data_IF_126037908952
#
_entry.id   IF_126037908952
#
_cell.length_a   1.000
_cell.length_b   1.000
_cell.length_c   1.000
_cell.angle_alpha   90.00
_cell.angle_beta   90.00
_cell.angle_gamma   90.00
#
_symmetry.space_group_name_H-M   'P 1'
#
loop_
_entity.id
_entity.type
_entity.pdbx_description
1 polymer ?
#
# COMPACT_ATOMS: atom_id res chain seq x y z
N UNK A 1 -20.90 -7.95 10.19
CA UNK A 1 -20.27 -7.13 8.73
C UNK A 1 -18.67 -7.96 8.86
N UNK A 2 -18.21 -7.46 9.99
CA UNK A 2 -16.60 -8.26 9.94
C UNK A 2 -16.71 -9.65 9.44
N UNK A 3 -17.46 -10.46 10.59
CA UNK A 3 -17.54 -12.36 9.72
C UNK A 3 -17.83 -12.73 8.80
N UNK A 4 -18.81 -12.24 8.25
CA UNK A 4 -19.61 -12.31 6.57
C UNK A 4 -18.18 -13.01 5.65
N UNK A 5 -17.60 -11.53 5.63
CA UNK A 5 -16.03 -11.43 4.75
C UNK A 5 -15.38 -12.34 4.76
N UNK A 6 -15.36 -13.26 6.39
CA UNK A 6 -14.11 -13.95 6.38
C UNK A 6 -14.46 -15.06 6.07
N UNK A 7 -15.47 -15.57 6.29
CA UNK A 7 -16.58 -17.09 5.78
C UNK A 7 -16.84 -17.24 4.00
N UNK A 8 -16.57 -15.97 3.52
CA UNK A 8 -16.88 -16.08 1.37
C UNK A 8 -15.48 -16.13 1.57
N UNK A 9 -14.30 -15.09 1.83
CA UNK A 9 -12.69 -14.56 0.99
C UNK A 9 -11.54 -15.40 1.80
N UNK A 10 -11.91 -16.04 3.12
CA UNK A 10 -10.74 -16.47 3.57
C UNK A 10 -10.03 -15.31 4.10
N UNK A 11 -9.93 -14.36 4.08
CA UNK A 11 -9.27 -12.96 4.67
C UNK A 11 -10.21 -11.93 5.19
N UNK A 12 -9.63 -11.50 5.99
CA UNK A 12 -10.31 -9.69 6.75
C UNK A 12 -10.67 -9.13 5.25
N UNK A 13 -11.87 -8.04 5.78
CA UNK A 13 -12.00 -6.80 4.61
C UNK A 13 -10.50 -6.04 5.15
N UNK A 14 -9.93 -5.77 6.27
CA UNK A 14 -8.95 -4.95 6.36
C UNK A 14 -7.66 -5.50 5.57
N UNK A 15 -7.51 -6.92 5.37
CA UNK A 15 -6.80 -7.45 4.40
C UNK A 15 -6.82 -7.30 3.19
N UNK A 16 -7.81 -7.65 2.48
CA UNK A 16 -8.38 -7.18 1.25
C UNK A 16 -7.84 -5.91 0.81
N UNK A 17 -8.48 -4.74 1.47
CA UNK A 17 -8.29 -3.42 1.47
C UNK A 17 -6.70 -2.80 1.45
N UNK A 18 -6.45 -3.66 2.70
CA UNK A 18 -4.57 -3.76 2.77
C UNK A 18 -3.89 -3.80 1.22
N UNK A 19 -4.50 -4.95 0.49
CA UNK A 19 -3.87 -5.42 -0.95
C UNK A 19 -3.75 -4.80 -1.40
N UNK A 20 -5.59 -4.13 -2.14
CA UNK A 20 -5.47 -3.16 -3.14
C UNK A 20 -4.40 -1.38 -2.84
N UNK A 21 -4.46 -1.29 -1.27
CA UNK A 21 -3.89 0.06 -1.09
C UNK A 21 -2.30 -0.73 -1.77
N UNK A 22 -1.94 -1.74 -1.59
CA UNK A 22 -0.06 -1.74 -1.56
C UNK A 22 -0.25 -2.11 -3.10
N UNK A 23 -1.19 -2.44 -4.14
CA UNK A 23 -0.93 -2.77 -5.48
C UNK A 23 -1.37 -1.27 -6.31
N UNK A 24 -1.83 -0.64 -5.69
CA UNK A 24 -1.98 0.78 -6.19
C UNK A 24 -0.84 1.78 -5.71
N UNK A 25 0.07 1.53 -4.42
CA UNK A 25 1.22 2.35 -4.26
C UNK A 25 2.15 1.78 -5.07
N UNK A 26 2.58 0.06 -5.10
CA UNK A 26 3.44 0.02 -5.96
C UNK A 26 3.66 0.83 -7.19
N UNK A 27 2.44 0.57 -7.85
CA UNK A 27 2.05 1.43 -9.71
C UNK A 27 2.62 2.92 -9.70
N UNK A 28 1.59 3.45 -8.26
CA UNK A 28 2.42 4.66 -8.21
C UNK A 28 3.48 5.08 -8.39
N UNK A 29 4.55 4.36 -7.24
CA UNK A 29 6.06 4.34 -6.87
C UNK A 29 6.36 4.10 -8.21
N UNK A 30 6.40 3.12 -9.08
CA UNK A 30 6.83 3.08 -10.69
C UNK A 30 6.24 3.74 -11.50
N UNK A 31 5.12 4.18 -11.73
CA UNK A 31 4.50 5.16 -12.75
C UNK A 31 4.32 6.36 -12.76
N UNK A 32 4.91 6.78 -11.78
CA UNK A 32 4.75 8.26 -11.37
C UNK A 32 5.84 8.93 -10.57
N UNK A 33 6.32 10.28 -10.89
CA UNK A 33 6.76 11.31 -10.10
C UNK A 33 6.02 11.75 -8.69
N UNK A 34 4.93 11.53 -8.31
CA UNK A 34 4.56 11.90 -7.55
C UNK A 34 5.15 12.12 -5.86
N UNK A 35 4.94 13.18 -5.38
CA UNK A 35 5.57 12.23 -3.92
C UNK A 35 4.95 11.76 -2.81
N UNK A 36 5.79 11.15 -2.40
CA UNK A 36 5.46 9.79 -1.62
C UNK A 36 4.42 10.60 -0.66
N UNK A 37 3.95 11.29 -0.05
CA UNK A 37 3.28 11.70 0.91
C UNK A 37 2.34 12.23 0.05
N UNK A 38 2.17 12.76 -1.09
CA UNK A 38 0.67 12.44 -1.93
C UNK A 38 0.30 11.17 -1.92
N UNK A 39 1.24 10.44 -2.45
CA UNK A 39 0.82 8.56 -2.45
C UNK A 39 0.04 8.15 -1.50
N UNK A 40 1.19 8.48 -0.71
CA UNK A 40 0.05 8.37 0.76
C UNK A 40 -1.57 8.52 1.08
N UNK A 41 -1.28 9.66 1.09
CA UNK A 41 -2.54 10.53 1.03
C UNK A 41 -3.64 9.95 0.01
N UNK A 42 -3.40 9.62 -1.22
CA UNK A 42 -4.29 9.41 -2.11
C UNK A 42 -4.89 7.93 -1.82
N UNK A 43 -4.01 7.13 -1.26
CA UNK A 43 -4.48 5.40 -0.68
C UNK A 43 -5.07 5.29 0.62
N UNK A 44 -4.99 6.22 0.95
CA UNK A 44 -6.06 6.67 2.22
C UNK A 44 -5.37 6.74 3.81
N UNK A 45 -3.89 6.58 3.46
CA UNK A 45 -2.66 7.18 4.89
C UNK A 45 -3.65 8.45 5.44
N UNK A 46 -3.36 8.37 6.95
CA UNK A 46 -3.53 9.52 7.57
C UNK A 46 -2.01 10.14 7.60
N UNK A 47 -0.63 9.58 7.08
CA UNK A 47 0.43 10.02 7.44
C UNK A 47 1.56 9.18 6.90
N UNK A 48 2.51 9.79 6.96
CA UNK A 48 3.96 9.23 6.01
C UNK A 48 4.51 8.00 6.78
N UNK A 49 4.74 8.09 8.15
CA UNK A 49 5.03 6.75 9.10
C UNK A 49 3.94 5.64 9.05
N UNK A 50 2.83 6.03 9.08
CA UNK A 50 2.28 4.48 8.76
C UNK A 50 1.88 4.01 7.84
N UNK A 51 1.96 4.45 6.08
CA UNK A 51 2.61 4.12 5.10
C UNK A 51 3.74 3.60 5.12
N UNK A 52 4.57 4.02 5.68
CA UNK A 52 6.29 3.58 5.14
C UNK A 52 6.02 1.81 6.20
N UNK A 53 5.59 2.17 7.58
CA UNK A 53 5.73 0.96 7.94
C UNK A 53 4.53 0.03 7.21
N UNK A 54 3.56 -0.30 6.67
CA UNK A 54 2.46 -0.90 5.86
C UNK A 54 3.62 -1.45 4.66
N UNK A 55 4.07 -0.47 3.35
CA UNK A 55 4.60 -0.75 2.53
C UNK A 55 5.90 -1.65 2.99
N UNK A 56 6.65 -1.10 3.56
CA UNK A 56 8.16 -1.95 4.00
C UNK A 56 7.26 -3.21 4.66
N UNK A 57 6.57 -3.22 5.87
CA UNK A 57 6.32 -4.83 6.26
C UNK A 57 5.73 -5.60 5.01
N UNK A 58 4.73 -5.06 4.08
CA UNK A 58 4.50 -5.79 2.57
C UNK A 58 5.59 -6.23 1.83
N UNK A 59 6.38 -5.04 1.21
CA UNK A 59 7.33 -5.90 0.06
C UNK A 59 8.35 -5.93 0.73
N UNK A 60 9.02 -5.32 2.31
CA UNK A 60 10.70 -5.67 2.56
C UNK A 60 11.24 -4.26 2.19
N UNK A 61 10.81 -3.52 1.71
CA UNK A 61 11.68 -2.43 1.03
C UNK A 61 10.96 -1.16 1.97
N UNK A 62 11.55 0.17 1.63
CA UNK A 62 11.23 1.30 1.81
C UNK A 62 10.34 1.87 0.25
N UNK A 63 9.10 2.79 0.62
CA UNK A 63 8.57 3.48 -0.70
C UNK A 63 10.07 3.61 -1.34
N UNK A 64 10.75 4.65 -1.09
CA UNK A 64 11.86 5.27 -1.70
C UNK A 64 12.79 3.92 -2.65
N UNK A 65 12.90 3.16 -2.25
CA UNK A 65 13.99 1.91 -2.28
C UNK A 65 13.16 1.45 -3.08
N UNK A 66 12.19 1.09 -3.20
CA UNK A 66 11.12 0.68 -4.22
C UNK A 66 11.22 0.96 -5.29
N UNK A 67 11.16 2.54 -5.52
CA UNK A 67 10.34 3.48 -6.25
C UNK A 67 12.27 3.74 -6.89
N UNK A 68 13.12 3.81 -6.61
CA UNK A 68 14.39 3.86 -6.88
C UNK A 68 14.98 2.64 -7.64
N UNK A 69 14.18 1.22 -7.16
CA UNK A 69 14.71 -0.34 -7.72
C UNK A 69 13.89 -0.22 -9.20
N UNK A 70 12.53 -0.20 -9.19
CA UNK A 70 11.25 -0.54 -10.36
C UNK A 70 10.57 0.71 -11.01
N UNK A 71 11.78 1.65 -11.18
CA UNK A 71 11.22 2.92 -12.09
C UNK A 71 12.28 2.48 -13.71
N UNK A 72 10.94 2.37 -14.30
CA UNK A 72 11.76 2.50 -15.69
C UNK A 72 12.34 3.63 -16.16
#
# INVERSE_FOLDING_TARGET
MVEIFKDEYGVTLSEYVGNLRLEEAKRLLSDTNDEIIDIAYSIGFGGLSSFYRFFKNSTGLSPAAYRKEHRE
#
